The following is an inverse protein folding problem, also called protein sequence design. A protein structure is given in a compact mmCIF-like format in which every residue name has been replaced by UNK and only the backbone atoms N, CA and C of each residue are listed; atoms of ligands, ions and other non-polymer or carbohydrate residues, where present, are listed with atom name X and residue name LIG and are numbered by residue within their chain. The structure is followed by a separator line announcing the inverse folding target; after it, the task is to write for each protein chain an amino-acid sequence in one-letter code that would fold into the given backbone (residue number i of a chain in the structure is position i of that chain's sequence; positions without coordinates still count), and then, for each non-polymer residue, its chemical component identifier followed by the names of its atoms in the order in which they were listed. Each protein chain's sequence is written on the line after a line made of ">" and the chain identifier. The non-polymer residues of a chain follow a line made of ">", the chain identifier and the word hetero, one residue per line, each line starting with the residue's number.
data_IF_905711656510
#
_entry.id   IF_905711656510
#
_cell.length_a   1.000
_cell.length_b   1.000
_cell.length_c   1.000
_cell.angle_alpha   90.00
_cell.angle_beta   90.00
_cell.angle_gamma   90.00
#
_symmetry.space_group_name_H-M   'P 1'
#
loop_
_entity.id
_entity.type
_entity.pdbx_description
1 polymer ?
#
# COMPACT_ATOMS: atom_id res chain seq x y z
N UNK A 1 -4.92 27.23 -7.33
CA UNK A 1 -4.22 26.31 -7.22
C UNK A 1 -4.15 25.90 -5.31
N UNK A 2 -4.18 24.65 -5.61
CA UNK A 2 -4.81 23.91 -3.91
C UNK A 2 -3.84 24.17 -3.51
N UNK A 3 -3.24 24.37 -2.32
CA UNK A 3 -1.91 24.53 -1.46
C UNK A 3 -2.54 23.03 -0.69
N UNK A 4 -1.75 22.02 -1.26
CA UNK A 4 -1.76 20.77 -0.31
C UNK A 4 -1.18 21.01 0.95
N UNK A 5 -1.88 20.71 2.03
CA UNK A 5 -1.13 21.15 3.42
C UNK A 5 -0.03 20.42 3.40
N UNK A 6 1.39 20.35 4.01
CA UNK A 6 2.26 20.34 4.34
C UNK A 6 2.39 19.06 5.24
N UNK A 7 1.01 19.28 6.22
CA UNK A 7 0.87 17.91 7.38
C UNK A 7 0.45 16.81 5.98
N UNK A 8 -0.07 16.72 4.94
CA UNK A 8 -1.00 15.94 4.13
C UNK A 8 0.03 14.86 3.49
N UNK A 9 0.65 15.38 2.40
CA UNK A 9 2.00 15.12 1.87
C UNK A 9 3.16 14.14 2.93
N UNK A 10 3.38 14.66 4.09
CA UNK A 10 3.77 14.37 5.19
C UNK A 10 3.41 13.38 5.44
N UNK A 11 1.98 13.19 5.86
CA UNK A 11 1.27 11.58 6.53
C UNK A 11 1.07 10.69 4.83
N UNK A 12 1.15 11.24 3.51
CA UNK A 12 0.72 9.92 3.09
C UNK A 12 2.19 9.24 2.30
N UNK A 13 3.38 10.24 2.76
CA UNK A 13 4.75 9.97 2.30
C UNK A 13 5.40 8.13 3.79
N UNK A 14 4.68 8.67 4.65
CA UNK A 14 4.60 7.53 5.81
C UNK A 14 3.28 6.38 5.39
N UNK A 15 2.13 6.83 5.13
CA UNK A 15 1.69 6.04 4.91
C UNK A 15 0.94 5.10 3.77
N UNK A 16 1.58 5.49 3.03
CA UNK A 16 1.36 5.07 1.39
C UNK A 16 2.23 3.79 1.08
N UNK A 17 3.93 3.79 1.66
CA UNK A 17 4.58 2.55 1.84
C UNK A 17 4.50 1.33 2.90
N UNK A 18 3.71 2.16 4.15
CA UNK A 18 3.64 1.43 5.08
C UNK A 18 2.44 -0.02 4.80
N UNK A 19 1.45 1.09 4.07
CA UNK A 19 -0.24 0.35 3.67
C UNK A 19 0.72 -0.74 2.72
N UNK A 20 1.14 -0.37 1.58
CA UNK A 20 2.22 -1.62 0.47
C UNK A 20 2.72 -2.46 1.35
N UNK A 21 3.73 -2.35 2.04
CA UNK A 21 4.63 -3.60 2.81
C UNK A 21 3.10 -4.63 3.81
N UNK A 22 2.66 -3.50 4.70
CA UNK A 22 1.10 -5.01 5.20
C UNK A 22 0.99 -5.87 4.13
N UNK A 23 0.39 -5.27 3.17
CA UNK A 23 -0.66 -5.56 1.99
C UNK A 23 0.37 -6.85 0.89
N UNK A 24 1.55 -6.52 1.37
CA UNK A 24 2.61 -7.77 0.47
C UNK A 24 2.35 -8.85 1.90
N UNK A 25 2.79 -8.69 2.83
CA UNK A 25 2.96 -9.20 4.02
C UNK A 25 1.27 -10.22 4.09
N UNK A 26 0.03 -9.91 4.01
CA UNK A 26 -1.49 -10.41 4.07
C UNK A 26 -1.21 -11.18 2.77
N UNK A 27 -0.59 -10.62 1.86
CA UNK A 27 -0.63 -11.80 0.64
C UNK A 27 0.14 -12.65 0.45
N UNK A 28 1.35 -13.02 0.98
CA UNK A 28 2.31 -13.76 1.43
C UNK A 28 1.70 -14.73 2.02
N UNK A 29 1.10 -14.51 3.48
CA UNK A 29 0.24 -15.20 4.50
C UNK A 29 -0.57 -15.63 4.10
N UNK A 30 -1.50 -15.19 2.99
CA UNK A 30 -3.28 -15.75 2.41
C UNK A 30 -2.45 -16.66 1.26
N UNK A 31 -1.39 -16.62 0.63
CA UNK A 31 -1.52 -17.44 -0.43
C UNK A 31 -0.76 -19.02 0.28
N UNK A 32 -0.60 -18.91 1.59
CA UNK A 32 -0.25 -20.21 2.58
C UNK A 32 -1.36 -20.89 2.52
N UNK A 33 -2.82 -19.91 3.03
CA UNK A 33 -3.80 -20.40 3.51
C UNK A 33 -4.61 -20.81 2.23
N UNK A 34 -3.94 -20.56 0.64
CA UNK A 34 -4.93 -20.78 -0.41
C UNK A 34 -4.92 -22.08 -0.52
N UNK A 35 -3.33 -23.00 -0.44
CA UNK A 35 -2.13 -24.44 -0.64
C UNK A 35 -3.08 -24.69 0.22
N UNK A 36 -3.35 -24.69 1.32
CA UNK A 36 -3.78 -25.30 2.64
C UNK A 36 -5.33 -25.92 2.41
N UNK A 37 -6.56 -24.56 1.65
CA UNK A 37 -7.61 -24.92 1.26
C UNK A 37 -7.45 -25.89 0.14
N UNK A 38 -7.05 -25.48 -1.09
CA UNK A 38 -6.62 -26.61 -1.96
C UNK A 38 -6.37 -27.57 -1.74
N UNK A 39 -5.61 -27.98 -0.94
CA UNK A 39 -5.28 -29.72 -0.73
C UNK A 39 -6.21 -30.67 0.68
N UNK A 40 -7.10 -29.34 0.72
CA UNK A 40 -8.05 -29.84 1.70
C UNK A 40 -9.55 -30.07 0.77
N UNK A 41 -9.38 -29.65 -0.31
CA UNK A 41 -10.36 -29.39 -1.34
C UNK A 41 -11.44 -28.48 -0.97
N UNK A 42 -11.28 -27.69 -0.28
CA UNK A 42 -12.46 -26.53 -0.15
C UNK A 42 -12.45 -25.62 -1.39
N UNK A 43 -12.74 -26.15 -2.46
CA UNK A 43 -12.57 -25.58 -3.92
C UNK A 43 -13.33 -24.03 -4.09
N UNK A 44 -14.46 -23.92 -3.26
CA UNK A 44 -15.01 -22.67 -3.81
C UNK A 44 -14.35 -21.20 -2.88
N UNK A 45 -14.06 -21.70 -1.60
CA UNK A 45 -13.34 -21.19 -0.64
C UNK A 45 -11.63 -20.44 -1.61
N UNK A 46 -11.28 -21.82 -1.74
CA UNK A 46 -9.88 -21.35 -2.33
C UNK A 46 -10.06 -20.35 -3.82
N UNK A 47 -11.46 -20.70 -4.52
CA UNK A 47 -11.44 -19.80 -5.57
C UNK A 47 -12.03 -18.07 -4.80
N UNK A 48 -12.43 -18.10 -4.26
CA UNK A 48 -12.65 -16.88 -3.74
C UNK A 48 -11.56 -16.16 -3.34
N UNK A 49 -10.83 -16.91 -2.38
CA UNK A 49 -8.93 -16.42 -1.80
C UNK A 49 -8.54 -16.10 -3.05
N UNK A 50 -8.42 -16.71 -4.14
CA UNK A 50 -7.39 -16.61 -5.45
C UNK A 50 -7.63 -14.95 -5.81
N UNK A 51 -9.57 -15.08 -5.86
CA UNK A 51 -9.93 -13.93 -6.92
C UNK A 51 -8.97 -12.21 -5.54
N UNK A 52 -9.45 -12.39 -4.05
CA UNK A 52 -9.01 -11.59 -3.37
C UNK A 52 -7.44 -11.33 -3.36
N UNK A 53 -6.66 -12.54 -3.55
CA UNK A 53 -4.95 -12.67 -3.87
C UNK A 53 -4.98 -11.42 -5.08
N UNK A 54 -5.73 -11.74 -6.23
CA UNK A 54 -5.51 -10.88 -6.79
C UNK A 54 -5.97 -9.20 -6.98
N UNK A 55 -7.04 -9.11 -6.27
CA UNK A 55 -7.44 -7.66 -5.90
C UNK A 55 -6.24 -6.99 -5.51
N UNK A 56 -6.09 -7.82 -4.07
CA UNK A 56 -4.59 -7.33 -3.15
C UNK A 56 -3.34 -7.09 -3.95
N UNK A 57 -2.83 -7.72 -4.83
CA UNK A 57 -2.04 -7.81 -6.00
C UNK A 57 -2.26 -5.97 -6.26
N UNK A 58 -3.26 -5.54 -7.19
CA UNK A 58 -3.57 -5.48 -7.97
C UNK A 58 -3.56 -3.65 -6.88
N UNK A 59 -3.51 -3.81 -5.71
CA UNK A 59 -3.59 -2.31 -4.53
C UNK A 59 -2.42 -2.42 -4.47
N UNK A 60 -1.50 -3.97 -4.40
CA UNK A 60 0.19 -3.34 -3.61
C UNK A 60 0.68 -2.24 -5.59
N UNK A 61 0.15 -2.85 -6.25
CA UNK A 61 0.62 -2.21 -7.33
C UNK A 61 0.27 -0.87 -7.36
N UNK A 62 -0.40 -0.32 -7.29
CA UNK A 62 -1.40 0.88 -7.41
C UNK A 62 -0.77 1.87 -6.16
N UNK A 63 -0.56 1.26 -4.81
CA UNK A 63 0.24 2.10 -3.81
C UNK A 63 1.85 2.29 -4.15
N UNK A 64 2.48 1.24 -5.17
CA UNK A 64 3.23 1.05 -5.58
C UNK A 64 3.59 2.76 -6.33
N UNK A 65 2.82 2.41 -7.31
CA UNK A 65 2.50 3.77 -8.41
C UNK A 65 2.47 5.34 -7.73
N UNK A 66 1.58 5.71 -6.43
CA UNK A 66 1.23 6.22 -5.56
C UNK A 66 2.38 6.87 -5.24
N UNK A 67 3.04 5.76 -4.40
CA UNK A 67 4.71 6.00 -3.54
C UNK A 67 5.67 6.35 -4.65
N UNK A 68 5.38 6.45 -6.08
CA UNK A 68 6.28 6.81 -6.92
C UNK A 68 6.48 8.30 -7.41
N UNK A 69 5.31 8.49 -7.41
CA UNK A 69 4.50 10.11 -7.81
C UNK A 69 4.71 10.95 -6.40
N UNK A 70 4.25 10.03 -5.03
CA UNK A 70 4.73 10.95 -3.95
C UNK A 70 6.28 11.11 -3.67
N UNK A 71 7.25 10.76 -4.32
CA UNK A 71 8.80 11.22 -4.35
C UNK A 71 8.98 12.03 -4.99
N UNK A 72 8.43 11.98 -6.27
CA UNK A 72 8.41 13.37 -7.17
C UNK A 72 7.73 14.47 -6.70
N UNK A 73 6.98 14.76 -5.67
CA UNK A 73 6.56 15.75 -5.12
C UNK A 73 7.51 16.24 -3.90
N UNK A 74 8.03 17.53 -4.46
CA UNK A 74 8.96 18.31 -3.23
C UNK A 74 8.12 18.78 -2.52
N UNK A 75 8.18 17.67 -1.13
CA UNK A 75 7.62 18.20 0.42
C UNK A 75 8.33 20.12 0.37
N UNK A 76 7.92 21.23 0.91
CA UNK A 76 8.02 22.60 1.15
C UNK A 76 8.85 22.31 2.03
N UNK A 77 10.09 22.66 1.67
CA UNK A 77 11.63 23.25 3.00
C UNK A 77 10.79 23.63 4.41
N UNK A 78 11.16 23.09 5.26
CA UNK A 78 10.88 23.69 6.46
C UNK A 78 11.89 25.18 6.59
N UNK A 79 10.90 26.12 6.43
CA UNK A 79 11.57 27.92 6.26
C UNK A 79 11.82 27.71 8.00
N UNK A 80 13.37 27.54 7.79
CA UNK A 80 14.17 27.88 8.77
C UNK A 80 13.33 29.56 9.53
N UNK A 81 12.94 29.25 10.32
CA UNK A 81 12.17 31.19 11.30
C UNK A 81 13.55 31.34 11.55
N UNK A 82 14.32 32.26 10.89
CA UNK A 82 15.09 33.43 11.22
C UNK A 82 14.54 33.86 12.23
N UNK A 83 15.15 33.23 13.74
CA UNK A 83 14.80 34.31 14.93
C UNK A 83 15.62 35.00 15.00
N UNK A 84 15.51 36.81 14.70
CA UNK A 84 16.40 37.42 14.96
C UNK A 84 16.48 37.97 16.15
#
# INVERSE_FOLDING_TARGET
>A
MLMIEVPLLKKLHVLVPHWREHNDEHIAEMEKYLHALEAEGQNELANRCRETLVQMALVSEKLALMAQQLKSVKLPGREKRDVR
#
